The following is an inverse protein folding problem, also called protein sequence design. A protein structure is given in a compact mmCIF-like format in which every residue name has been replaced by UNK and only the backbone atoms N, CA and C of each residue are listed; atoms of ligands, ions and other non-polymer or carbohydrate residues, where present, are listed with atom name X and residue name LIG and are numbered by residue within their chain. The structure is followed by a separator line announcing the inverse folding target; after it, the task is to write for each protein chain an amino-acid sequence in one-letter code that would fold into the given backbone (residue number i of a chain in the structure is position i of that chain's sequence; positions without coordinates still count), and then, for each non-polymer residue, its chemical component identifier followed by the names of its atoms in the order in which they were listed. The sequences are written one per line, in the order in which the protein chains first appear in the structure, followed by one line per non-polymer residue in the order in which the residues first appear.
data_IF_387951270159
#
_entry.id   IF_387951270159
#
_cell.length_a   1.000
_cell.length_b   1.000
_cell.length_c   1.000
_cell.angle_alpha   90.00
_cell.angle_beta   90.00
_cell.angle_gamma   90.00
#
_symmetry.space_group_name_H-M   'P 1'
#
loop_
_entity.id
_entity.type
_entity.pdbx_description
1 polymer ?
#
# COMPACT_ATOMS: atom_id res chain seq x y z
N UNK A 1 12.91 21.44 -0.28
CA UNK A 1 13.07 21.65 1.30
C UNK A 1 14.29 23.63 1.24
N UNK A 2 15.33 23.06 0.81
CA UNK A 2 16.24 24.16 1.09
C UNK A 2 15.46 25.57 0.62
N UNK A 3 14.50 26.09 -0.15
CA UNK A 3 13.97 27.11 0.01
C UNK A 3 12.59 27.96 0.74
N UNK A 4 12.06 26.83 1.01
CA UNK A 4 11.45 27.13 2.64
C UNK A 4 12.51 27.16 4.01
N UNK A 5 13.55 26.42 4.23
CA UNK A 5 14.70 26.79 5.50
C UNK A 5 15.53 27.95 5.00
N UNK A 6 15.36 28.65 3.96
CA UNK A 6 15.53 30.25 3.22
C UNK A 6 14.47 30.95 3.21
N UNK A 7 13.42 30.67 3.92
CA UNK A 7 12.29 31.68 3.96
C UNK A 7 12.17 32.15 2.58
N UNK A 8 12.82 31.99 1.64
CA UNK A 8 12.39 32.46 0.09
C UNK A 8 11.16 31.54 -0.57
N UNK A 9 10.75 32.49 -1.66
CA UNK A 9 9.87 32.46 -2.31
C UNK A 9 9.83 31.67 -3.57
N UNK A 10 9.48 31.58 -4.26
CA UNK A 10 9.71 31.20 -5.87
C UNK A 10 11.07 32.00 -6.48
N UNK A 11 11.03 31.50 -7.90
CA UNK A 11 12.71 32.30 -8.53
C UNK A 11 11.56 33.07 -9.20
N UNK A 12 9.97 32.95 -9.39
CA UNK A 12 9.66 34.27 -9.66
C UNK A 12 9.29 35.46 -8.74
N UNK A 13 8.95 34.84 -7.57
CA UNK A 13 8.74 35.99 -6.40
C UNK A 13 9.69 35.65 -5.51
N UNK A 14 10.98 36.04 -5.21
CA UNK A 14 11.88 35.33 -4.40
C UNK A 14 11.84 36.03 -3.19
N UNK A 15 11.39 37.73 -2.80
CA UNK A 15 10.91 38.22 -1.69
C UNK A 15 9.80 37.26 -0.89
N UNK A 16 9.05 36.94 -2.09
CA UNK A 16 7.37 36.56 -0.69
C UNK A 16 7.44 35.15 -0.84
N UNK A 17 7.78 34.69 0.48
CA UNK A 17 7.22 33.14 0.92
C UNK A 17 6.31 32.91 0.43
N UNK A 18 5.71 31.68 0.71
CA UNK A 18 4.67 30.85 0.66
C UNK A 18 4.13 30.86 2.09
N UNK A 19 2.87 31.01 2.10
CA UNK A 19 2.27 31.27 3.33
C UNK A 19 1.95 30.05 3.63
N UNK A 20 1.59 29.34 2.44
CA UNK A 20 0.83 27.95 2.83
C UNK A 20 1.93 27.28 2.29
N UNK A 21 1.67 25.23 2.57
CA UNK A 21 2.25 24.35 1.69
C UNK A 21 1.12 23.24 1.79
N UNK A 22 1.53 22.46 0.81
CA UNK A 22 0.41 21.63 0.70
C UNK A 22 1.13 20.32 -0.08
N UNK A 23 0.83 18.67 0.94
CA UNK A 23 1.04 17.63 0.25
C UNK A 23 0.29 17.15 -0.77
N UNK A 24 0.77 16.87 -1.63
CA UNK A 24 -0.01 16.07 -2.89
C UNK A 24 -0.90 15.18 -2.43
N UNK A 25 0.09 14.10 -2.20
CA UNK A 25 -0.30 12.57 -1.57
C UNK A 25 0.27 12.17 -0.55
N UNK A 26 -0.53 12.17 0.85
CA UNK A 26 0.46 11.52 1.81
C UNK A 26 0.57 10.27 2.07
N UNK A 27 0.09 9.11 1.57
CA UNK A 27 0.00 7.69 1.41
C UNK A 27 0.21 6.87 0.13
N UNK A 28 0.84 6.12 0.02
CA UNK A 28 0.69 4.95 -1.58
C UNK A 28 -0.89 4.58 -1.69
N UNK A 29 -1.34 4.66 -2.86
CA UNK A 29 -2.63 4.66 -2.84
C UNK A 29 -2.89 3.61 -3.91
N UNK A 30 -3.13 1.81 -3.79
CA UNK A 30 -3.13 1.04 -4.76
C UNK A 30 -4.40 1.17 -5.22
N UNK A 31 -5.30 1.91 -5.32
CA UNK A 31 -6.29 2.35 -6.27
C UNK A 31 -6.50 3.07 -6.93
N UNK A 32 -5.28 4.20 -7.05
CA UNK A 32 -5.30 5.50 -7.31
C UNK A 32 -5.40 5.18 -9.10
N UNK A 33 -5.94 6.10 -10.16
CA UNK A 33 -5.80 5.73 -11.45
C UNK A 33 -4.59 5.54 -12.12
N UNK A 34 -4.23 5.06 -12.82
CA UNK A 34 -3.14 4.66 -13.19
C UNK A 34 -2.53 5.46 -15.00
N UNK A 35 -3.94 6.04 -15.31
CA UNK A 35 -3.96 6.55 -16.56
C UNK A 35 -2.74 7.32 -17.00
N UNK A 36 -2.13 8.07 -16.03
CA UNK A 36 -1.00 8.98 -16.05
C UNK A 36 0.28 8.52 -16.43
N UNK A 37 0.09 6.80 -15.66
CA UNK A 37 1.34 5.88 -15.42
C UNK A 37 0.60 5.17 -14.42
N UNK A 38 1.88 4.53 -13.97
CA UNK A 38 1.51 3.20 -12.97
C UNK A 38 2.67 4.18 -11.72
N UNK A 39 3.02 5.00 -11.84
CA UNK A 39 3.90 5.50 -10.86
C UNK A 39 2.94 6.54 -9.78
N UNK A 40 1.45 6.78 -10.58
CA UNK A 40 0.88 7.63 -9.64
C UNK A 40 0.00 7.09 -8.19
N UNK A 41 0.16 6.02 -7.98
CA UNK A 41 0.18 4.97 -6.75
C UNK A 41 0.97 5.21 -6.29
N UNK A 42 2.25 5.80 -6.54
CA UNK A 42 3.46 5.52 -5.40
C UNK A 42 3.79 6.90 -4.94
N UNK A 43 3.30 7.93 -5.47
CA UNK A 43 3.56 9.61 -4.50
C UNK A 43 3.67 9.92 -3.19
N UNK A 44 2.90 8.60 -2.66
CA UNK A 44 3.09 9.13 -0.91
C UNK A 44 4.28 9.20 -0.74
N UNK A 45 4.33 10.35 0.78
CA UNK A 45 5.49 10.42 1.60
C UNK A 45 5.57 9.30 2.65
N UNK A 46 4.35 8.27 2.90
CA UNK A 46 4.19 7.12 3.77
C UNK A 46 4.08 6.01 2.70
N UNK A 47 3.86 4.67 2.86
CA UNK A 47 3.56 3.79 2.27
C UNK A 47 2.00 3.52 2.79
N UNK A 48 1.03 2.84 2.05
CA UNK A 48 0.25 2.18 2.70
C UNK A 48 -0.47 2.14 3.83
N UNK A 49 0.89 1.67 4.56
CA UNK A 49 0.61 1.13 5.78
C UNK A 49 1.21 2.18 6.94
N UNK A 50 1.30 3.40 6.34
CA UNK A 50 1.68 4.64 7.12
C UNK A 50 3.72 4.45 7.57
N UNK A 51 4.43 4.06 6.76
CA UNK A 51 5.98 3.56 6.75
C UNK A 51 6.69 4.94 5.95
N UNK A 52 7.14 5.90 6.66
CA UNK A 52 7.85 6.98 5.81
C UNK A 52 9.08 6.65 4.86
N UNK A 53 8.40 7.00 3.39
CA UNK A 53 9.53 6.76 2.87
C UNK A 53 10.68 7.40 1.87
N UNK A 54 10.58 8.30 2.54
CA UNK A 54 11.47 9.60 2.66
C UNK A 54 12.15 10.60 3.88
N UNK A 55 13.37 10.93 3.74
CA UNK A 55 13.43 12.01 4.84
C UNK A 55 13.38 13.17 4.40
N UNK A 56 11.78 13.64 4.93
CA UNK A 56 11.23 15.54 4.81
C UNK A 56 11.23 15.52 6.16
N UNK A 57 12.04 16.58 6.19
CA UNK A 57 11.63 18.43 7.25
C UNK A 57 10.70 19.47 7.11
N UNK A 58 9.70 19.21 8.07
CA UNK A 58 8.42 20.45 7.52
C UNK A 58 8.72 21.55 8.50
N UNK A 59 10.73 22.09 8.63
CA UNK A 59 10.99 23.28 9.25
C UNK A 59 10.53 23.64 10.86
N UNK A 60 10.62 22.67 10.94
CA UNK A 60 9.96 22.71 12.93
C UNK A 60 11.12 23.10 13.57
N UNK A 61 12.46 22.97 13.09
CA UNK A 61 13.64 22.72 13.71
C UNK A 61 14.03 21.75 14.70
N UNK A 62 12.89 20.50 14.75
CA UNK A 62 13.54 19.32 15.35
C UNK A 62 13.44 18.38 14.42
N UNK A 63 14.50 17.92 13.84
CA UNK A 63 15.18 16.84 13.07
C UNK A 63 14.65 15.53 13.59
N UNK A 64 13.04 15.26 14.11
CA UNK A 64 12.36 14.52 13.95
C UNK A 64 12.09 14.02 12.42
N UNK A 65 13.06 12.59 12.15
CA UNK A 65 12.75 11.64 10.90
C UNK A 65 11.27 11.69 11.31
N UNK A 66 9.89 11.87 10.10
CA UNK A 66 8.98 11.23 9.77
C UNK A 66 8.57 9.91 10.41
N UNK A 67 7.32 10.06 11.63
CA UNK A 67 7.33 8.89 12.70
C UNK A 67 6.74 7.80 11.91
N UNK A 68 7.21 6.75 11.61
CA UNK A 68 5.91 5.63 11.26
C UNK A 68 4.40 5.65 12.05
N UNK A 69 3.57 5.14 11.55
CA UNK A 69 2.28 4.40 12.04
C UNK A 69 2.78 3.57 12.94
N UNK A 70 1.71 3.66 14.19
CA UNK A 70 1.97 2.36 15.15
C UNK A 70 0.99 1.61 15.56
N UNK A 71 0.98 0.61 15.46
CA UNK A 71 -0.35 -0.30 16.22
C UNK A 71 -1.05 -0.64 14.67
N UNK A 72 -0.51 -0.98 13.87
CA UNK A 72 -0.50 -1.17 12.06
C UNK A 72 -1.31 -2.87 12.07
N UNK A 73 -2.25 -3.21 12.38
CA UNK A 73 -2.72 -4.14 12.50
C UNK A 73 -3.22 -4.64 10.72
N UNK A 74 -2.21 -6.37 10.46
CA UNK A 74 -2.00 -6.38 8.93
C UNK A 74 -2.53 -7.71 8.79
N UNK A 75 -3.30 -8.53 7.97
CA UNK A 75 -3.51 -9.83 7.91
C UNK A 75 -2.34 -10.53 8.17
N UNK A 76 -2.65 -12.34 8.71
CA UNK A 76 -2.04 -13.21 8.74
C UNK A 76 -0.48 -12.94 7.88
N UNK A 77 0.39 -13.22 8.51
CA UNK A 77 1.94 -13.59 7.70
C UNK A 77 1.98 -15.14 6.83
N UNK A 78 1.59 -14.72 5.90
CA UNK A 78 0.97 -15.61 4.50
C UNK A 78 1.51 -15.04 2.97
N UNK A 79 1.69 -15.43 2.39
CA UNK A 79 2.03 -14.39 1.02
C UNK A 79 1.59 -16.13 0.42
N UNK A 80 1.11 -15.40 -1.36
CA UNK A 80 1.06 -16.16 -2.12
C UNK A 80 1.71 -16.53 -3.25
N UNK A 81 2.47 -17.55 -3.77
CA UNK A 81 3.49 -17.88 -4.36
C UNK A 81 3.30 -18.52 -5.51
N UNK A 82 3.90 -18.81 -6.67
CA UNK A 82 3.77 -19.37 -7.93
C UNK A 82 4.33 -21.02 -7.46
N UNK A 83 3.82 -22.37 -7.41
CA UNK A 83 3.96 -23.68 -7.30
C UNK A 83 5.05 -23.85 -8.52
N UNK A 84 6.38 -23.75 -8.54
CA UNK A 84 7.34 -23.91 -9.52
C UNK A 84 7.46 -25.72 -9.71
N UNK A 85 6.85 -26.44 -9.37
CA UNK A 85 6.74 -27.95 -9.34
C UNK A 85 5.70 -28.20 -10.45
N UNK A 86 4.57 -27.44 -10.29
CA UNK A 86 3.74 -27.75 -11.64
C UNK A 86 3.99 -27.85 -12.88
N UNK A 87 2.98 -27.64 -13.45
CA UNK A 87 3.23 -27.53 -14.93
C UNK A 87 2.47 -25.52 -14.99
N UNK A 88 3.83 -25.18 -15.47
CA UNK A 88 3.32 -23.00 -15.49
C UNK A 88 3.75 -22.77 -16.86
N UNK A 89 2.96 -23.74 -17.98
CA UNK A 89 2.86 -23.24 -19.16
C UNK A 89 1.96 -22.06 -19.56
N UNK A 90 0.70 -22.19 -18.36
CA UNK A 90 -0.54 -21.12 -17.96
C UNK A 90 -0.16 -20.16 -17.14
N UNK A 91 1.12 -19.78 -16.41
CA UNK A 91 1.57 -19.01 -15.36
C UNK A 91 1.67 -17.55 -15.94
N UNK A 92 1.97 -17.26 -17.09
CA UNK A 92 1.64 -16.09 -17.65
C UNK A 92 0.15 -15.50 -17.73
N UNK A 93 -0.40 -16.45 -18.49
CA UNK A 93 -1.85 -15.83 -18.31
C UNK A 93 -2.87 -15.42 -16.82
N UNK A 94 -2.79 -16.52 -15.79
CA UNK A 94 -2.75 -15.92 -14.51
C UNK A 94 -1.83 -14.93 -14.09
N UNK A 95 -0.55 -14.76 -14.31
CA UNK A 95 -0.35 -13.44 -13.88
C UNK A 95 -1.07 -12.41 -14.61
N UNK A 96 -1.72 -12.35 -15.32
CA UNK A 96 -2.41 -11.41 -16.37
C UNK A 96 -3.67 -10.90 -15.62
N UNK A 97 -4.16 -11.94 -15.14
CA UNK A 97 -5.42 -12.03 -14.54
C UNK A 97 -5.53 -11.44 -13.29
N UNK A 98 -4.48 -11.59 -12.38
CA UNK A 98 -4.21 -11.51 -11.08
C UNK A 98 -3.84 -9.91 -10.87
N UNK A 99 -2.85 -9.54 -11.89
CA UNK A 99 -2.34 -7.94 -12.29
C UNK A 99 -3.48 -7.35 -12.94
N UNK A 100 -5.07 -7.85 -13.42
CA UNK A 100 -6.15 -7.10 -13.47
C UNK A 100 -6.74 -6.69 -12.91
N UNK A 101 -6.59 -7.29 -11.36
CA UNK A 101 -7.64 -7.16 -9.95
C UNK A 101 -7.03 -7.03 -9.17
N UNK A 102 -5.33 -6.42 -9.34
CA UNK A 102 -4.54 -6.38 -8.26
C UNK A 102 -3.47 -5.00 -8.41
N UNK A 103 -2.91 -4.72 -7.60
CA UNK A 103 -1.48 -3.88 -7.96
C UNK A 103 -0.60 -4.62 -8.79
N UNK A 104 -0.18 -4.77 -9.49
CA UNK A 104 1.41 -5.07 -10.30
C UNK A 104 2.46 -3.74 -10.65
N UNK A 105 1.95 -2.72 -10.09
CA UNK A 105 2.53 -1.56 -10.80
C UNK A 105 4.26 -1.34 -10.33
N UNK A 106 4.47 -2.12 -9.15
CA UNK A 106 6.02 -2.12 -8.39
C UNK A 106 6.71 -3.05 -9.85
N UNK A 107 5.76 -3.83 -10.74
CA UNK A 107 6.16 -4.84 -11.50
C UNK A 107 7.30 -3.96 -12.76
N UNK A 108 6.40 -2.38 -13.10
CA UNK A 108 6.78 -1.99 -13.68
C UNK A 108 8.38 -1.68 -13.97
N UNK A 109 8.69 -0.96 -15.47
CA UNK A 109 10.51 -0.78 -15.50
C UNK A 109 10.45 0.90 -14.09
N UNK A 110 11.74 0.56 -13.35
CA UNK A 110 11.77 1.54 -12.51
C UNK A 110 11.02 1.73 -11.09
N UNK A 111 9.96 0.52 -10.98
CA UNK A 111 9.55 -0.19 -9.58
C UNK A 111 10.41 -0.66 -8.63
N UNK A 112 9.72 -0.77 -7.77
CA UNK A 112 10.39 -1.20 -6.15
C UNK A 112 10.73 -3.09 -6.72
N UNK A 113 10.19 -3.38 -7.61
CA UNK A 113 10.05 -4.73 -7.78
C UNK A 113 10.36 -5.01 -9.22
N UNK A 114 11.15 -4.16 -10.42
CA UNK A 114 11.01 -4.40 -11.65
C UNK A 114 12.06 -5.33 -12.21
N UNK A 115 13.09 -5.28 -10.92
CA UNK A 115 14.40 -6.34 -11.57
C UNK A 115 14.05 -7.93 -10.50
N UNK A 116 12.79 -8.44 -10.37
CA UNK A 116 12.66 -9.97 -10.86
C UNK A 116 12.28 -10.33 -11.73
N UNK A 117 13.04 -11.21 -11.48
CA UNK A 117 12.93 -12.72 -12.82
C UNK A 117 11.65 -13.49 -12.19
N UNK A 118 11.60 -14.62 -13.58
CA UNK A 118 10.63 -15.62 -13.10
C UNK A 118 11.29 -16.64 -12.49
N UNK A 119 10.73 -17.02 -10.80
CA UNK A 119 9.26 -17.32 -11.29
C UNK A 119 8.86 -15.83 -10.36
N UNK A 120 10.25 -15.09 -9.18
CA UNK A 120 9.79 -14.03 -8.44
C UNK A 120 8.43 -12.86 -9.14
N UNK A 121 8.87 -12.51 -10.62
CA UNK A 121 7.52 -11.87 -10.93
C UNK A 121 5.78 -12.22 -10.85
N UNK A 122 5.95 -13.31 -10.95
CA UNK A 122 4.60 -13.94 -11.18
C UNK A 122 4.45 -14.21 -9.66
N UNK A 123 5.20 -14.56 -8.65
CA UNK A 123 4.71 -14.61 -7.40
C UNK A 123 4.19 -13.30 -6.58
N UNK A 124 4.86 -12.26 -6.89
CA UNK A 124 4.36 -10.89 -7.02
C UNK A 124 2.95 -10.70 -7.41
N UNK A 125 3.21 -10.80 -8.17
CA UNK A 125 1.21 -10.55 -8.72
C UNK A 125 0.36 -11.56 -8.04
N UNK A 126 1.05 -13.10 -7.94
CA UNK A 126 -0.36 -13.99 -7.09
C UNK A 126 -0.73 -13.46 -5.87
N UNK A 127 0.47 -12.85 -5.12
CA UNK A 127 0.73 -12.02 -3.67
C UNK A 127 -0.65 -11.18 -3.98
N UNK A 128 -0.14 -10.30 -4.99
CA UNK A 128 -0.61 -9.20 -4.60
C UNK A 128 -2.15 -8.66 -4.31
N UNK A 129 -2.72 -10.54 -5.61
CA UNK A 129 -4.41 -10.34 -5.86
C UNK A 129 -4.49 -11.56 -4.24
N UNK A 130 -3.93 -12.01 -3.89
CA UNK A 130 -4.16 -12.57 -2.77
C UNK A 130 -4.53 -11.74 -1.30
N UNK A 131 -3.26 -11.18 -1.33
CA UNK A 131 -3.73 -9.92 -0.11
C UNK A 131 -5.15 -8.61 -0.58
N UNK A 132 -5.48 -8.50 -1.81
CA UNK A 132 -6.18 -7.64 -2.37
C UNK A 132 -7.53 -8.48 -2.19
N UNK A 133 -8.03 -10.00 -1.80
CA UNK A 133 -8.60 -10.34 -1.51
C UNK A 133 -8.47 -11.44 0.05
N UNK A 134 -8.53 -10.97 0.83
CA UNK A 134 -8.50 -10.91 2.62
C UNK A 134 -7.61 -12.35 2.59
N UNK A 135 -6.84 -12.86 1.86
CA UNK A 135 -6.05 -13.85 1.92
C UNK A 135 -7.20 -15.01 1.89
N UNK A 136 -8.38 -15.18 1.16
CA UNK A 136 -9.17 -15.89 0.84
C UNK A 136 -8.39 -17.45 -0.15
N UNK A 137 -8.78 -18.35 0.75
CA UNK A 137 -7.77 -19.87 0.17
C UNK A 137 -8.02 -19.50 -1.35
N UNK A 138 -8.85 -19.73 -2.02
CA UNK A 138 -9.31 -19.82 -3.30
C UNK A 138 -8.60 -18.53 -3.83
N UNK A 139 -7.90 -17.35 -3.22
CA UNK A 139 -7.32 -15.90 -4.11
C UNK A 139 -5.89 -16.63 -4.43
N UNK A 140 -5.53 -17.87 -4.32
CA UNK A 140 -4.30 -18.19 -4.55
C UNK A 140 -4.09 -19.34 -5.22
N UNK A 141 -5.02 -19.66 -5.67
CA UNK A 141 -5.42 -21.21 -6.52
C UNK A 141 -4.55 -21.09 -8.01
N UNK A 142 -4.94 -20.02 -8.86
CA UNK A 142 -4.38 -19.75 -10.22
C UNK A 142 -4.63 -20.54 -10.95
N UNK A 143 -5.40 -21.71 -11.01
CA UNK A 143 -5.63 -22.82 -11.45
C UNK A 143 -4.42 -24.50 -10.89
N UNK A 144 -4.34 -23.68 -9.95
CA UNK A 144 -3.54 -24.84 -9.31
C UNK A 144 -1.89 -24.55 -9.18
N UNK A 145 -2.00 -23.39 -9.51
CA UNK A 145 -0.21 -22.91 -10.06
C UNK A 145 0.16 -22.03 -8.83
N UNK A 146 -0.37 -21.29 -7.42
CA UNK A 146 -0.69 -21.04 -6.59
C UNK A 146 -0.43 -22.01 -5.02
N UNK A 147 0.55 -20.77 -4.14
CA UNK A 147 1.30 -21.86 -3.02
C UNK A 147 1.03 -21.08 -2.56
N UNK A 148 0.46 -20.99 -1.04
CA UNK A 148 0.28 -20.58 0.43
C UNK A 148 1.72 -20.88 0.97
N UNK A 149 2.63 -20.01 1.53
CA UNK A 149 3.84 -19.60 1.77
C UNK A 149 3.87 -18.64 3.28
N UNK A 150 4.33 -19.48 4.10
CA UNK A 150 4.87 -18.43 5.52
C UNK A 150 6.32 -17.78 5.54
N UNK A 151 6.92 -18.25 4.15
CA UNK A 151 8.11 -18.05 4.07
C UNK A 151 8.08 -16.52 3.54
N UNK A 152 8.46 -15.38 4.06
CA UNK A 152 8.90 -14.09 3.21
C UNK A 152 9.71 -13.80 2.04
N UNK A 153 8.93 -14.14 0.66
CA UNK A 153 9.50 -14.07 -0.50
C UNK A 153 9.91 -12.67 -1.08
N UNK A 154 9.95 -11.54 -0.14
CA UNK A 154 10.85 -10.69 -0.24
C UNK A 154 12.44 -10.09 -0.52
N UNK A 155 13.19 -9.27 -1.96
CA UNK A 155 14.18 -9.76 -1.72
C UNK A 155 14.36 -8.20 -2.12
N UNK A 156 15.48 -8.15 -1.26
CA UNK A 156 16.45 -6.70 -1.30
C UNK A 156 15.42 -5.83 -0.50
N UNK A 157 15.00 -4.16 -2.11
CA UNK A 157 13.84 -3.24 -1.93
C UNK A 157 12.35 -3.68 -2.33
N UNK A 158 12.38 -5.06 -3.05
CA UNK A 158 10.82 -5.49 -3.45
C UNK A 158 10.21 -6.03 -1.77
N UNK A 159 9.91 -5.57 -1.96
CA UNK A 159 8.48 -6.22 -0.87
C UNK A 159 7.48 -6.87 -1.01
N UNK A 160 6.58 -8.08 -0.73
CA UNK A 160 5.88 -8.50 -0.91
C UNK A 160 5.13 -8.24 0.44
N UNK A 161 4.31 -7.24 -0.18
CA UNK A 161 3.33 -7.28 1.18
C UNK A 161 2.17 -7.39 1.61
N UNK A 162 1.96 -7.57 2.89
CA UNK A 162 0.75 -7.84 3.38
C UNK A 162 -0.48 -6.93 4.12
N UNK A 163 -1.82 -7.09 3.16
CA UNK A 163 -2.50 -5.83 3.12
C UNK A 163 -3.21 -5.63 4.54
N UNK A 164 -3.39 -4.56 5.06
CA UNK A 164 -3.46 -4.02 6.61
C UNK A 164 -5.35 -5.14 6.91
N UNK A 165 -5.40 -5.87 8.13
CA UNK A 165 -6.79 -6.21 8.30
C UNK A 165 -7.67 -4.72 8.82
N UNK A 166 -8.33 -4.68 8.05
CA UNK A 166 -9.83 -3.64 8.17
C UNK A 166 -11.28 -4.51 8.57
N UNK A 167 -10.94 -5.58 9.34
CA UNK A 167 -12.33 -6.03 10.10
C UNK A 167 -12.75 -5.30 10.97
N UNK A 168 -11.85 -4.51 11.86
CA UNK A 168 -12.50 -3.54 12.44
C UNK A 168 -12.90 -2.25 12.30
N UNK A 169 -11.83 -2.00 11.30
CA UNK A 169 -12.70 -0.51 10.82
C UNK A 169 -14.67 0.29 10.81
N UNK A 170 -14.71 -1.50 10.33
CA UNK A 170 -16.28 -1.40 10.57
C UNK A 170 -17.46 -1.02 11.25
N UNK A 171 -16.87 -1.41 12.84
CA UNK A 171 -17.15 -2.29 14.06
C UNK A 171 -17.69 -0.42 14.62
N UNK A 172 -16.90 0.77 14.85
CA UNK A 172 -17.22 2.06 15.35
C UNK A 172 -18.85 2.43 14.85
N UNK A 173 -18.67 2.19 13.82
CA UNK A 173 -20.33 2.70 13.03
C UNK A 173 -21.54 1.54 13.72
N UNK A 174 -21.35 0.58 14.65
CA UNK A 174 -22.08 0.02 14.87
C UNK A 174 -22.71 0.23 16.26
N UNK A 175 -20.83 0.50 17.06
CA UNK A 175 -20.93 0.97 18.61
C UNK A 175 -21.79 1.91 18.43
N UNK A 176 -21.70 3.10 17.88
CA UNK A 176 -22.52 4.26 17.80
C UNK A 176 -23.88 4.44 17.23
N UNK A 177 -24.16 3.42 16.89
CA UNK A 177 -25.90 3.19 16.76
C UNK A 177 -26.75 3.03 18.11
N UNK A 178 -25.27 1.62 18.90
CA UNK A 178 -26.15 0.53 19.84
C UNK A 178 -26.27 1.95 21.02
N UNK A 179 -24.95 2.93 21.49
CA UNK A 179 -25.12 4.21 21.90
C UNK A 179 -25.97 5.24 21.99
N UNK A 180 -26.20 5.57 20.59
CA UNK A 180 -27.75 6.50 20.60
C UNK A 180 -28.88 5.97 20.39
N UNK A 181 -28.89 4.68 20.06
CA UNK A 181 -30.52 3.69 20.82
C UNK A 181 -30.90 3.64 22.60
N UNK A 182 -29.25 3.58 23.15
CA UNK A 182 -29.56 3.84 24.74
C UNK A 182 -29.82 5.16 24.71
N UNK A 183 -29.67 6.03 24.19
CA UNK A 183 -29.46 7.37 25.32
C UNK A 183 -31.11 7.84 24.59
N UNK A 184 -31.55 7.52 23.51
CA UNK A 184 -32.50 7.89 23.33
C UNK A 184 -33.49 7.19 23.63
N UNK A 185 -33.52 6.19 24.22
CA UNK A 185 -34.50 5.22 25.41
C UNK A 185 -34.77 5.99 26.51
N UNK A 186 -33.01 6.11 27.19
CA UNK A 186 -33.04 7.24 28.39
C UNK A 186 -33.67 8.16 28.12
N UNK A 187 -33.95 8.95 26.96
CA UNK A 187 -34.52 10.40 26.95
C UNK A 187 -35.81 10.81 27.37
N UNK A 188 -36.89 9.38 27.12
CA UNK A 188 -37.73 9.07 26.63
C UNK A 188 -39.00 8.22 27.44
N UNK A 189 -38.13 8.18 28.59
CA UNK A 189 -38.55 7.49 29.99
C UNK A 189 -38.61 8.59 31.27
#
# INVERSE_FOLDING_TARGET
MQRLHAKSGTALRPQNPPSEIFIFSLFDENQRSIASGGFERHWGVFTFDGQAKYRIDFGQGSSKDLVNAQEVDYLPSKWCVVDNNKDVSNASARVLDACSAADCSALSPGGSCSNLSWPGNASYAFNNYYQQHDQARDSCDFGGLGLITTVDPSIGSCRFWIELDTSEAGSHSRVCLFWLLILLITVLV
#
